data_IF_027359973421
#
_entry.id   IF_027359973421
#
_cell.length_a   1.000
_cell.length_b   1.000
_cell.length_c   1.000
_cell.angle_alpha   90.00
_cell.angle_beta   90.00
_cell.angle_gamma   90.00
#
_symmetry.space_group_name_H-M   'P 1'
#
loop_
_entity.id
_entity.type
_entity.pdbx_description
1 polymer ?
#
# COMPACT_ATOMS: atom_id res chain seq x y z
N UNK A 1 5.89 -0.64 -12.24
CA UNK A 1 5.28 -2.10 -11.92
C UNK A 1 6.12 -3.63 -13.00
N UNK A 2 5.61 -4.47 -12.54
CA UNK A 2 6.31 -5.85 -13.47
C UNK A 2 5.20 -5.90 -14.31
N UNK A 3 6.15 -6.58 -14.91
CA UNK A 3 5.32 -6.22 -16.48
C UNK A 3 4.71 -7.24 -16.65
N UNK A 4 4.44 -8.70 -16.06
CA UNK A 4 3.64 -9.81 -16.14
C UNK A 4 2.46 -9.72 -14.70
N UNK A 5 2.23 -8.63 -14.35
CA UNK A 5 1.15 -8.54 -13.23
C UNK A 5 0.24 -7.96 -13.74
N UNK A 6 -1.02 -8.75 -12.92
CA UNK A 6 -1.97 -8.25 -12.94
C UNK A 6 -2.41 -7.31 -12.03
N UNK A 7 -2.85 -5.57 -11.59
CA UNK A 7 -2.74 -5.10 -10.71
C UNK A 7 -4.28 -4.72 -9.95
N UNK A 8 -4.98 -5.77 -9.27
CA UNK A 8 -6.35 -5.33 -8.64
C UNK A 8 -6.59 -4.51 -7.67
N UNK A 9 -7.54 -4.16 -7.25
CA UNK A 9 -7.94 -3.17 -6.21
C UNK A 9 -8.31 -4.27 -5.21
N UNK A 10 -7.63 -3.78 -3.68
CA UNK A 10 -7.37 -5.08 -2.76
C UNK A 10 -6.15 -5.58 -2.80
N UNK A 11 -5.49 -6.26 -3.93
CA UNK A 11 -4.44 -6.73 -3.97
C UNK A 11 -2.99 -6.02 -2.76
N UNK A 12 -2.47 -6.79 -2.26
CA UNK A 12 -1.82 -6.60 -1.32
C UNK A 12 -0.09 -7.09 -2.06
N UNK A 13 0.90 -5.81 -2.11
CA UNK A 13 2.26 -6.26 -2.88
C UNK A 13 3.07 -5.55 -1.16
N UNK A 14 4.67 -6.21 -1.81
CA UNK A 14 5.80 -5.97 -1.08
C UNK A 14 6.49 -4.72 -1.80
N UNK A 15 6.13 -3.17 -1.59
CA UNK A 15 6.62 -2.16 -2.31
C UNK A 15 8.20 -1.78 -1.64
N UNK A 16 9.20 -0.97 -2.08
CA UNK A 16 10.28 -0.30 -1.50
C UNK A 16 9.52 1.38 -1.89
N UNK A 17 9.54 2.09 -0.76
CA UNK A 17 8.55 3.16 -0.97
C UNK A 17 10.25 4.36 -0.10
N UNK A 18 11.22 4.06 -0.92
CA UNK A 18 12.49 4.89 -0.61
C UNK A 18 13.12 5.38 -2.03
N UNK A 19 13.57 6.39 -1.90
CA UNK A 19 13.77 7.49 -0.79
C UNK A 19 12.70 7.98 -0.70
N UNK A 20 12.65 8.21 0.61
CA UNK A 20 11.50 9.13 1.40
C UNK A 20 11.78 10.24 2.25
N UNK A 21 10.51 11.43 2.30
CA UNK A 21 11.38 12.47 3.26
C UNK A 21 10.73 13.13 4.33
N UNK A 22 11.06 13.51 5.35
CA UNK A 22 10.43 13.43 6.52
C UNK A 22 9.20 12.62 7.29
N UNK A 23 7.93 12.53 7.24
CA UNK A 23 7.21 12.06 7.78
C UNK A 23 6.66 10.85 6.73
N UNK A 24 7.18 10.62 5.74
CA UNK A 24 6.48 10.19 4.60
C UNK A 24 6.32 8.03 4.97
N UNK A 25 6.00 8.10 4.94
CA UNK A 25 6.20 5.84 5.07
C UNK A 25 7.13 5.31 4.04
N UNK A 26 8.92 5.25 4.78
CA UNK A 26 9.71 4.50 4.06
C UNK A 26 9.38 3.39 4.10
N UNK A 27 10.66 2.80 4.02
CA UNK A 27 11.23 1.56 3.68
C UNK A 27 10.73 0.75 2.52
N UNK A 28 11.03 -0.86 2.51
CA UNK A 28 9.99 -2.16 2.33
C UNK A 28 9.01 -2.73 3.04
N UNK A 29 7.74 -2.29 2.56
CA UNK A 29 6.77 -2.82 3.36
C UNK A 29 5.36 -3.06 1.93
N UNK A 30 4.66 -4.29 3.20
CA UNK A 30 3.45 -4.22 2.55
C UNK A 30 2.14 -2.84 2.40
N UNK A 31 2.23 -3.08 0.77
CA UNK A 31 0.85 -1.67 0.59
C UNK A 31 -0.41 -2.84 0.13
N UNK A 32 -1.42 -2.06 0.06
CA UNK A 32 -2.62 -1.97 -0.39
C UNK A 32 -2.65 -1.48 -1.65
N UNK A 33 -3.41 -1.76 -2.87
CA UNK A 33 -3.75 -1.00 -4.01
C UNK A 33 -5.25 -0.63 -3.79
N UNK A 34 -5.46 0.50 -3.75
CA UNK A 34 -6.31 1.59 -3.56
C UNK A 34 -7.01 1.97 -4.61
N UNK A 35 -6.75 1.87 -6.15
CA UNK A 35 -6.86 2.82 -7.21
C UNK A 35 -7.78 1.34 -8.36
N UNK A 36 -8.76 1.88 -8.76
CA UNK A 36 -9.76 0.97 -9.61
C UNK A 36 -8.98 0.06 -10.55
N UNK A 37 -9.62 -0.86 -10.82
CA UNK A 37 -8.94 -1.94 -11.84
C UNK A 37 -8.63 -1.24 -13.18
N UNK A 38 -9.60 -0.15 -13.79
CA UNK A 38 -9.93 0.46 -15.30
C UNK A 38 -8.10 1.24 -14.94
N UNK A 39 -8.11 1.90 -14.27
CA UNK A 39 -6.77 2.64 -13.92
C UNK A 39 -5.67 1.64 -13.56
N UNK A 40 -5.60 0.81 -12.90
CA UNK A 40 -4.13 0.02 -12.91
C UNK A 40 -4.47 -1.00 -14.27
N UNK A 41 -5.06 -1.27 -14.66
CA UNK A 41 -4.85 -1.79 -16.35
C UNK A 41 -3.82 -1.09 -17.63
N UNK A 42 -4.37 1.01 -17.17
CA UNK A 42 -3.86 1.50 -18.61
C UNK A 42 -3.27 2.83 -17.81
N UNK A 43 -2.68 2.88 -16.56
CA UNK A 43 -2.05 3.46 -15.62
C UNK A 43 -1.05 3.11 -15.91
N UNK A 44 0.65 3.57 -15.86
CA UNK A 44 1.70 3.44 -15.30
C UNK A 44 1.89 3.32 -13.84
N UNK A 45 1.29 3.96 -13.05
CA UNK A 45 0.78 4.10 -11.29
C UNK A 45 -0.22 3.50 -10.88
N UNK A 46 0.48 3.41 -9.73
CA UNK A 46 -0.82 3.18 -8.72
C UNK A 46 -1.37 3.75 -7.57
N UNK A 47 -2.59 3.90 -7.14
CA UNK A 47 -2.40 4.89 -5.99
C UNK A 47 -2.40 3.67 -4.99
N UNK A 48 -2.01 3.40 -3.69
CA UNK A 48 -1.61 2.71 -2.90
C UNK A 48 -1.79 3.18 -0.96
N UNK A 49 -2.23 2.09 -0.47
CA UNK A 49 -1.55 2.91 1.20
C UNK A 49 -0.77 1.76 1.60
N UNK A 50 0.11 2.35 2.56
CA UNK A 50 1.18 1.63 3.41
C UNK A 50 0.65 0.58 4.14
N UNK A 51 0.81 -0.27 4.77
CA UNK A 51 0.74 -1.14 5.94
C UNK A 51 1.65 -1.21 6.99
N UNK A 52 1.99 -1.13 7.90
CA UNK A 52 2.22 -0.64 9.42
C UNK A 52 1.84 -2.09 10.13
N UNK A 53 2.77 -2.66 10.73
CA UNK A 53 2.56 -3.81 12.03
C UNK A 53 2.46 -2.80 13.41
N UNK A 54 2.80 -1.74 13.33
CA UNK A 54 2.97 -0.63 14.47
C UNK A 54 1.52 -0.22 14.78
N UNK A 55 0.57 -1.11 15.06
CA UNK A 55 -0.76 -1.02 15.58
C UNK A 55 -0.81 0.14 16.74
N UNK A 56 0.26 0.24 17.75
CA UNK A 56 0.09 0.76 19.03
C UNK A 56 -0.28 2.34 18.82
N UNK A 57 0.69 2.87 17.69
CA UNK A 57 1.06 4.25 18.15
C UNK A 57 -0.01 5.06 17.29
N UNK A 58 -1.31 4.36 17.03
CA UNK A 58 -2.05 5.44 16.30
C UNK A 58 -3.73 4.86 16.55
N UNK A 59 -3.97 4.30 17.42
CA UNK A 59 -5.21 3.69 17.83
C UNK A 59 -6.40 4.20 17.95
N UNK A 60 -6.28 5.42 17.60
CA UNK A 60 -7.53 5.97 17.23
C UNK A 60 -8.08 7.05 15.90
N UNK A 61 -7.14 6.94 15.15
CA UNK A 61 -7.29 8.04 14.03
C UNK A 61 -7.84 7.40 12.83
N UNK A 62 -9.09 8.41 13.03
CA UNK A 62 -10.33 7.60 11.73
C UNK A 62 -10.01 7.05 10.51
N UNK A 63 -8.59 7.38 9.89
CA UNK A 63 -7.97 6.91 8.66
C UNK A 63 -7.21 5.70 8.98
N UNK A 64 -6.95 5.45 9.91
CA UNK A 64 -6.58 3.85 10.33
C UNK A 64 -7.42 2.87 10.38
N UNK A 65 -7.11 1.53 9.46
CA UNK A 65 -8.32 0.69 9.19
C UNK A 65 -7.08 -0.68 9.70
N UNK A 66 -7.66 -1.72 11.14
CA UNK A 66 -7.19 -2.74 11.47
C UNK A 66 -7.43 -3.73 10.24
N UNK A 67 -6.77 -4.61 9.80
CA UNK A 67 -6.71 -5.53 8.55
C UNK A 67 -6.16 -6.58 9.82
N UNK A 68 -6.55 -7.68 9.67
CA UNK A 68 -6.20 -8.31 10.45
C UNK A 68 -4.73 -9.70 9.90
N UNK A 69 -4.30 -10.72 10.79
CA UNK A 69 -3.08 -11.31 9.95
C UNK A 69 -3.18 -11.45 8.56
N UNK A 70 -2.22 -10.76 8.08
CA UNK A 70 -1.86 -10.97 6.36
C UNK A 70 -1.05 -12.05 6.24
N UNK A 71 -1.60 -13.36 5.52
CA UNK A 71 -0.58 -14.52 5.92
C UNK A 71 1.10 -14.69 5.31
#
# INVERSE_FOLDING_TARGET
>A
MKADWVYRRGDIYLANLNPFKGSEQGGKRPVVVLQNNIGNRHSSTLIIAPITSRVEKNTGQPTHVNIGRIG
#
